data_IF_329510415610
#
_entry.id   IF_329510415610
#
_cell.length_a   1.000
_cell.length_b   1.000
_cell.length_c   1.000
_cell.angle_alpha   90.00
_cell.angle_beta   90.00
_cell.angle_gamma   90.00
#
_symmetry.space_group_name_H-M   'P 1'
#
loop_
_entity.id
_entity.type
_entity.pdbx_description
1 polymer ?
#
# COMPACT_ATOMS: atom_id res chain seq x y z
N UNK A 1 30.82 0.29 -83.50
CA UNK A 1 30.22 1.16 -82.54
C UNK A 1 28.59 1.34 -82.15
N UNK A 2 28.29 -0.05 -81.14
CA UNK A 2 26.74 0.15 -80.36
C UNK A 2 27.05 0.12 -79.29
N UNK A 3 26.48 1.64 -78.63
CA UNK A 3 26.55 1.95 -76.95
C UNK A 3 25.05 1.53 -76.92
N UNK A 4 24.55 0.08 -75.69
CA UNK A 4 23.93 0.26 -75.15
C UNK A 4 24.06 1.19 -73.55
N UNK A 5 22.59 1.82 -73.26
CA UNK A 5 22.77 2.58 -71.88
C UNK A 5 21.40 1.54 -71.30
N UNK A 6 22.31 1.54 -70.17
CA UNK A 6 21.36 0.51 -68.85
C UNK A 6 21.25 1.73 -67.65
N UNK A 7 19.96 1.52 -67.82
CA UNK A 7 18.86 2.58 -66.88
C UNK A 7 18.26 1.51 -65.85
N UNK A 8 19.36 2.15 -64.44
CA UNK A 8 18.92 1.96 -63.31
C UNK A 8 17.94 2.54 -62.27
N UNK A 9 17.05 1.95 -62.18
CA UNK A 9 15.71 2.38 -61.67
C UNK A 9 15.95 1.39 -60.06
N UNK A 10 16.33 2.85 -59.74
CA UNK A 10 15.95 2.98 -57.55
C UNK A 10 14.87 2.79 -57.20
N UNK A 11 14.32 1.84 -56.49
CA UNK A 11 13.11 1.23 -55.79
C UNK A 11 13.38 2.39 -54.39
N UNK A 12 12.88 3.11 -54.31
CA UNK A 12 12.64 3.99 -52.94
C UNK A 12 12.05 2.95 -51.94
N UNK A 13 11.70 1.96 -51.14
CA UNK A 13 10.97 1.15 -50.42
C UNK A 13 10.86 2.48 -49.15
N UNK A 14 9.82 2.33 -48.99
CA UNK A 14 9.14 3.61 -48.16
C UNK A 14 8.51 2.00 -46.71
N UNK A 15 9.14 2.35 -45.85
CA UNK A 15 8.93 1.17 -44.61
C UNK A 15 7.66 1.93 -44.04
N UNK A 16 6.74 1.95 -43.80
CA UNK A 16 5.72 2.23 -43.38
C UNK A 16 5.54 1.96 -41.85
N UNK A 17 6.56 2.50 -41.01
CA UNK A 17 6.59 1.56 -39.52
C UNK A 17 4.94 2.03 -38.66
N UNK A 18 3.92 0.94 -39.01
CA UNK A 18 2.87 1.14 -38.34
C UNK A 18 3.39 1.44 -36.48
N UNK A 19 3.28 2.87 -36.34
CA UNK A 19 3.28 2.82 -34.90
C UNK A 19 1.92 2.37 -34.38
N UNK A 20 2.01 0.91 -33.03
CA UNK A 20 1.18 0.74 -32.28
C UNK A 20 0.47 1.34 -31.19
N UNK A 21 -0.46 1.90 -31.53
CA UNK A 21 -1.31 3.13 -30.51
C UNK A 21 -0.57 2.25 -28.98
N UNK A 22 0.62 2.86 -28.16
CA UNK A 22 0.85 1.95 -26.68
C UNK A 22 -0.33 2.96 -25.75
N UNK A 23 -1.52 1.88 -25.30
CA UNK A 23 -1.75 2.17 -24.25
C UNK A 23 -1.45 2.95 -23.09
N UNK A 24 -1.73 3.67 -22.61
CA UNK A 24 -1.10 4.96 -21.77
C UNK A 24 -1.99 4.30 -20.53
N UNK A 25 -2.01 4.77 -19.17
CA UNK A 25 -2.51 4.35 -18.04
C UNK A 25 -3.51 5.76 -17.62
N UNK A 26 -4.38 5.62 -17.58
CA UNK A 26 -5.85 6.67 -17.31
C UNK A 26 -5.68 7.36 -16.71
N UNK A 27 -5.58 8.62 -16.75
CA UNK A 27 -5.34 10.03 -16.08
C UNK A 27 -6.70 10.88 -15.23
N UNK A 28 -8.14 9.93 -15.18
CA UNK A 28 -9.05 10.48 -15.19
C UNK A 28 -9.53 10.07 -14.21
N UNK A 29 -9.01 8.57 -13.50
CA UNK A 29 -8.98 8.12 -12.20
C UNK A 29 -9.13 8.80 -11.03
N UNK A 30 -9.72 8.86 -10.30
CA UNK A 30 -9.39 9.67 -8.89
C UNK A 30 -8.75 8.17 -8.05
N UNK A 31 -7.23 9.01 -7.42
CA UNK A 31 -6.30 7.76 -6.89
C UNK A 31 -7.34 7.68 -5.59
N UNK A 32 -7.50 6.64 -4.94
CA UNK A 32 -7.45 6.49 -3.09
C UNK A 32 -6.48 6.51 -2.00
N UNK A 33 -6.60 7.68 -1.54
CA UNK A 33 -5.56 8.32 -0.42
C UNK A 33 -6.34 7.93 1.00
N UNK A 34 -5.33 8.12 2.22
CA UNK A 34 -5.70 7.95 3.33
C UNK A 34 -5.58 9.16 4.13
N UNK A 35 -6.31 9.22 5.03
CA UNK A 35 -6.71 10.30 5.90
C UNK A 35 -7.17 9.93 7.45
N UNK A 36 -7.02 10.26 8.62
CA UNK A 36 -6.61 9.59 9.87
C UNK A 36 -6.26 8.13 9.67
N UNK A 37 -7.67 6.84 10.28
CA UNK A 37 -7.72 6.21 10.01
C UNK A 37 -8.45 5.11 9.04
N UNK A 38 -8.95 6.20 7.78
CA UNK A 38 -9.75 5.78 6.81
C UNK A 38 -8.91 6.26 5.23
N UNK A 39 -9.70 5.19 4.38
CA UNK A 39 -9.32 5.10 3.23
C UNK A 39 -10.91 6.29 2.78
N UNK A 40 -10.16 7.41 1.55
CA UNK A 40 -10.61 8.66 0.95
C UNK A 40 -10.57 8.16 -0.92
N UNK A 41 -11.62 8.19 -1.59
CA UNK A 41 -11.85 8.64 -3.00
C UNK A 41 -11.85 9.80 -3.49
N UNK A 42 -11.47 11.10 -3.29
CA UNK A 42 -11.26 12.34 -3.03
C UNK A 42 -12.02 12.82 -2.24
N UNK A 43 -13.47 12.95 -1.52
CA UNK A 43 -13.92 13.23 -0.39
C UNK A 43 -14.65 12.77 -0.05
N UNK A 44 -15.02 11.37 -1.04
CA UNK A 44 -15.92 10.60 -0.33
C UNK A 44 -15.02 9.09 0.41
N UNK A 45 -15.97 8.58 1.38
CA UNK A 45 -15.09 7.58 2.01
C UNK A 45 -15.30 6.28 1.28
N UNK A 46 -13.85 5.76 1.00
CA UNK A 46 -13.87 4.37 0.25
C UNK A 46 -14.13 3.30 1.53
N UNK A 47 -14.87 2.63 1.25
CA UNK A 47 -15.01 0.90 1.61
C UNK A 47 -14.86 0.28 0.68
N UNK A 48 -13.53 -0.84 0.82
CA UNK A 48 -13.01 -1.83 -0.18
C UNK A 48 -15.09 -2.78 -0.04
N UNK A 49 -14.78 -2.62 -1.27
CA UNK A 49 -15.55 -4.40 -1.51
C UNK A 49 -15.64 -5.07 -2.54
N UNK A 50 -14.51 -6.04 -2.10
CA UNK A 50 -13.65 -6.55 -3.11
C UNK A 50 -13.42 -8.27 -2.69
N UNK A 51 -12.72 -8.89 -3.99
CA UNK A 51 -12.04 -10.41 -3.80
C UNK A 51 -10.84 -10.35 -3.95
N UNK A 52 -10.24 -11.50 -3.56
CA UNK A 52 -8.99 -11.91 -3.67
C UNK A 52 -8.78 -12.58 -5.35
N UNK A 53 -8.41 -12.09 -6.05
CA UNK A 53 -8.55 -12.04 -7.62
C UNK A 53 -6.74 -13.49 -8.27
N UNK A 54 -6.55 -14.23 -7.82
CA UNK A 54 -5.64 -14.76 -8.55
C UNK A 54 -5.99 -16.50 -8.92
N UNK A 55 -6.56 -16.70 -10.25
CA UNK A 55 -6.36 -17.59 -11.21
C UNK A 55 -5.64 -18.58 -11.00
N UNK A 56 -6.01 -19.61 -10.49
CA UNK A 56 -4.95 -20.80 -9.79
C UNK A 56 -4.09 -20.68 -8.64
N UNK A 57 -4.69 -19.94 -7.98
CA UNK A 57 -4.20 -19.72 -6.53
C UNK A 57 -3.11 -18.73 -6.27
N UNK A 58 -2.72 -18.37 -4.69
CA UNK A 58 -2.00 -17.68 -4.27
C UNK A 58 -0.59 -18.13 -4.46
N UNK A 59 -0.67 -19.63 -3.98
CA UNK A 59 0.79 -19.76 -4.25
C UNK A 59 1.79 -20.37 -5.51
N UNK A 60 0.94 -20.19 -6.50
CA UNK A 60 1.22 -20.05 -7.84
C UNK A 60 1.86 -18.68 -8.69
N UNK A 61 2.31 -19.29 -9.49
CA UNK A 61 3.18 -18.06 -9.73
C UNK A 61 2.31 -17.69 -11.38
N UNK A 62 1.06 -16.97 -11.20
CA UNK A 62 0.56 -16.49 -12.27
C UNK A 62 0.48 -15.24 -12.28
N UNK A 63 -0.03 -14.14 -13.07
CA UNK A 63 -0.35 -12.83 -13.09
C UNK A 63 -1.45 -12.62 -14.20
N UNK A 64 -2.62 -12.41 -13.35
CA UNK A 64 -3.84 -12.32 -13.77
C UNK A 64 -4.15 -11.16 -14.51
N UNK A 65 -3.10 -10.00 -14.03
CA UNK A 65 -3.06 -8.53 -14.94
C UNK A 65 -2.54 -8.69 -16.53
N UNK A 66 -1.81 -9.65 -16.36
CA UNK A 66 -1.25 -9.97 -17.61
C UNK A 66 -2.32 -10.39 -18.73
N UNK A 67 -2.95 -11.37 -18.25
CA UNK A 67 -3.77 -11.71 -19.36
C UNK A 67 -4.88 -10.81 -19.33
N UNK A 68 -4.83 -10.16 -20.55
CA UNK A 68 -5.95 -9.03 -20.98
C UNK A 68 -7.54 -9.77 -21.26
N UNK A 69 -7.41 -11.00 -22.04
CA UNK A 69 -8.38 -11.51 -21.98
C UNK A 69 -9.33 -12.24 -20.74
N UNK A 70 -8.62 -12.65 -19.81
CA UNK A 70 -9.05 -13.16 -18.70
C UNK A 70 -9.49 -12.02 -17.65
N UNK A 71 -8.71 -11.26 -17.88
CA UNK A 71 -9.27 -9.91 -16.69
C UNK A 71 -10.27 -9.52 -17.23
N UNK A 72 -10.47 -8.54 -18.95
CA UNK A 72 -11.61 -8.73 -18.72
C UNK A 72 -13.34 -9.26 -18.84
N UNK A 73 -12.94 -10.58 -19.04
CA UNK A 73 -13.75 -12.04 -19.00
C UNK A 73 -14.27 -11.72 -17.06
N UNK A 74 -13.31 -11.86 -16.79
CA UNK A 74 -13.67 -12.05 -15.42
C UNK A 74 -14.41 -10.74 -14.28
N UNK A 75 -14.05 -9.03 -14.79
CA UNK A 75 -14.68 -7.66 -14.78
C UNK A 75 -15.94 -7.48 -14.84
N UNK A 76 -16.35 -8.17 -16.01
CA UNK A 76 -17.57 -8.57 -15.82
C UNK A 76 -18.07 -9.15 -14.65
N UNK A 77 -17.71 -10.16 -13.53
CA UNK A 77 -18.46 -10.92 -13.13
C UNK A 77 -18.00 -10.07 -11.95
N UNK A 78 -16.91 -9.27 -11.91
CA UNK A 78 -16.75 -8.09 -10.75
C UNK A 78 -17.89 -6.99 -10.89
N UNK A 79 -18.23 -6.52 -11.72
CA UNK A 79 -19.34 -5.25 -11.68
C UNK A 79 -21.04 -6.01 -11.94
N UNK A 80 -21.18 -7.45 -11.83
CA UNK A 80 -22.46 -8.57 -11.00
C UNK A 80 -22.35 -8.35 -9.76
N UNK A 81 -21.02 -8.24 -9.31
CA UNK A 81 -20.84 -8.50 -7.51
C UNK A 81 -20.99 -6.71 -6.94
N UNK A 82 -21.19 -5.91 -7.88
CA UNK A 82 -20.81 -4.87 -7.37
C UNK A 82 -19.33 -4.45 -6.67
N UNK A 83 -18.24 -4.94 -7.15
CA UNK A 83 -16.90 -4.75 -6.43
C UNK A 83 -16.47 -3.59 -6.50
N UNK A 84 -15.53 -2.44 -6.07
CA UNK A 84 -14.71 -1.85 -6.31
C UNK A 84 -12.83 -2.08 -6.41
N UNK A 85 -12.94 -3.15 -5.69
CA UNK A 85 -11.20 -3.31 -4.98
C UNK A 85 -11.39 -5.01 -5.82
N UNK A 86 -10.27 -5.01 -5.87
CA UNK A 86 -9.39 -6.75 -6.21
C UNK A 86 -7.86 -6.95 -5.40
N UNK A 87 -7.65 -7.81 -4.88
CA UNK A 87 -6.42 -8.19 -4.17
C UNK A 87 -5.84 -8.84 -5.18
N UNK A 88 -4.37 -8.95 -5.80
CA UNK A 88 -3.46 -9.64 -6.58
C UNK A 88 -2.29 -9.98 -5.79
N UNK A 89 -1.61 -11.50 -5.59
CA UNK A 89 -0.87 -12.22 -4.44
C UNK A 89 0.63 -11.78 -5.18
N UNK A 90 0.77 -12.18 -6.54
CA UNK A 90 1.72 -11.96 -7.69
C UNK A 90 1.49 -11.58 -8.89
N UNK A 91 2.57 -10.57 -9.72
CA UNK A 91 2.83 -10.53 -10.65
C UNK A 91 4.08 -10.42 -10.91
N UNK A 92 3.87 -10.68 -12.64
CA UNK A 92 5.40 -10.37 -13.09
C UNK A 92 5.42 -8.97 -13.81
N UNK A 93 6.67 -8.57 -12.65
CA UNK A 93 7.79 -7.39 -12.82
C UNK A 93 7.96 -6.72 -14.16
N UNK A 94 8.42 -7.89 -15.27
CA UNK A 94 9.10 -7.92 -16.31
C UNK A 94 8.05 -7.51 -17.24
N UNK A 95 6.58 -7.67 -17.13
CA UNK A 95 5.31 -7.39 -18.21
C UNK A 95 4.94 -6.17 -18.35
N UNK A 96 4.07 -6.28 -19.30
CA UNK A 96 2.71 -4.97 -19.29
C UNK A 96 2.22 -5.30 -19.00
N UNK A 97 1.25 -4.34 -18.29
CA UNK A 97 0.11 -4.84 -17.30
C UNK A 97 -0.66 -3.56 -17.62
N UNK A 98 -1.01 -2.78 -18.67
CA UNK A 98 -1.34 -1.62 -19.13
C UNK A 98 -3.02 -2.14 -19.80
N UNK A 99 -3.12 -3.00 -20.39
CA UNK A 99 -4.61 -3.03 -21.04
C UNK A 99 -4.97 -4.06 -19.63
N UNK A 100 -5.35 -4.91 -18.66
CA UNK A 100 -5.79 -4.91 -17.86
C UNK A 100 -6.36 -3.83 -16.62
N UNK A 101 -5.54 -3.37 -16.25
CA UNK A 101 -5.27 -1.98 -15.82
C UNK A 101 -6.15 -1.10 -16.07
N UNK A 102 -6.09 -0.58 -17.13
CA UNK A 102 -6.95 0.17 -17.71
C UNK A 102 -8.78 -0.44 -17.97
N UNK A 103 -8.86 -2.03 -18.34
CA UNK A 103 -10.24 -2.40 -17.78
C UNK A 103 -10.80 -1.88 -16.91
N UNK A 104 -9.68 -2.42 -15.18
CA UNK A 104 -10.38 -2.24 -14.39
C UNK A 104 -10.80 -0.36 -13.97
N UNK A 105 -9.78 0.09 -13.96
CA UNK A 105 -10.14 1.69 -14.29
C UNK A 105 -11.05 1.90 -14.89
N UNK A 106 -11.85 1.71 -15.77
CA UNK A 106 -13.32 1.49 -16.64
C UNK A 106 -14.26 1.18 -15.99
N UNK A 107 -13.99 0.35 -15.38
CA UNK A 107 -14.96 -0.69 -14.45
C UNK A 107 -15.33 -0.24 -13.29
N UNK A 108 -14.25 1.13 -12.65
CA UNK A 108 -13.87 1.75 -11.47
C UNK A 108 -13.28 0.78 -10.06
N UNK A 109 -12.64 -0.43 -10.97
CA UNK A 109 -12.19 -1.47 -9.87
C UNK A 109 -10.50 -0.72 -9.07
N UNK A 110 -10.26 -0.66 -8.67
CA UNK A 110 -9.05 -0.78 -8.18
C UNK A 110 -8.13 -2.01 -7.73
N UNK A 111 -7.00 -1.60 -7.78
CA UNK A 111 -6.00 -2.91 -7.10
C UNK A 111 -4.50 -2.62 -6.21
N UNK A 112 -5.16 -3.52 -4.93
CA UNK A 112 -3.98 -3.88 -3.74
C UNK A 112 -3.38 -5.26 -4.06
N UNK A 113 -2.16 -4.59 -4.34
CA UNK A 113 -1.04 -5.67 -4.44
C UNK A 113 -0.13 -6.40 -3.46
N UNK A 114 0.07 -7.40 -3.51
CA UNK A 114 1.14 -7.77 -2.88
C UNK A 114 2.50 -7.59 -4.25
N UNK A 115 3.47 -6.92 -3.49
CA UNK A 115 4.65 -6.53 -4.57
C UNK A 115 5.79 -7.64 -4.33
N UNK A 116 5.28 -8.88 -3.63
CA UNK A 116 5.89 -10.12 -2.87
C UNK A 116 5.77 -10.78 -4.22
N UNK A 117 6.41 -12.22 -3.90
CA UNK A 117 6.28 -13.30 -4.89
C UNK A 117 6.70 -14.53 -3.84
N UNK A 118 6.24 -15.70 -4.34
CA UNK A 118 7.11 -17.09 -3.74
C UNK A 118 8.22 -17.03 -3.59
N UNK A 119 9.00 -16.18 -4.71
CA UNK A 119 10.47 -16.73 -4.85
C UNK A 119 10.86 -15.22 -4.12
N UNK A 120 10.32 -13.98 -4.11
CA UNK A 120 10.80 -12.72 -3.91
C UNK A 120 9.71 -12.25 -2.72
N UNK A 121 10.73 -12.32 -1.14
CA UNK A 121 9.80 -12.30 0.04
C UNK A 121 10.82 -12.77 0.69
N UNK A 122 10.05 -11.91 2.71
CA UNK A 122 11.41 -12.54 3.66
C UNK A 122 10.53 -13.84 3.95
N UNK A 123 11.44 -14.77 4.31
CA UNK A 123 11.76 -15.98 4.98
C UNK A 123 11.25 -15.86 6.76
N UNK A 124 10.23 -16.11 6.67
CA UNK A 124 9.62 -15.75 8.20
C UNK A 124 10.93 -16.83 9.32
N UNK A 125 11.22 -17.70 8.98
CA UNK A 125 12.91 -18.56 9.74
C UNK A 125 14.00 -17.93 10.01
N UNK A 126 14.49 -17.07 8.31
CA UNK A 126 15.73 -16.30 8.24
C UNK A 126 15.60 -15.29 7.58
N UNK A 127 14.69 -14.09 8.51
CA UNK A 127 14.51 -12.63 7.71
C UNK A 127 15.37 -11.79 7.64
N UNK A 128 16.40 -12.54 8.45
CA UNK A 128 17.87 -11.07 7.64
C UNK A 128 18.35 -11.79 7.00
N UNK A 129 18.24 -12.92 6.64
CA UNK A 129 18.73 -13.40 5.37
C UNK A 129 18.14 -12.57 4.46
N UNK A 130 16.73 -12.98 3.91
CA UNK A 130 15.92 -12.91 3.25
C UNK A 130 16.05 -11.25 3.00
N UNK A 131 15.84 -10.32 4.14
CA UNK A 131 16.15 -9.29 3.48
C UNK A 131 17.20 -8.57 3.24
N UNK A 132 17.84 -8.24 1.94
CA UNK A 132 18.68 -8.21 1.12
C UNK A 132 18.43 -7.79 -0.60
N UNK A 133 19.36 -6.79 -0.77
CA UNK A 133 19.18 -5.82 -1.87
C UNK A 133 18.17 -6.54 -3.33
N UNK A 134 18.64 -8.08 -3.43
CA UNK A 134 18.42 -8.48 -4.53
C UNK A 134 16.53 -8.45 -4.40
N UNK A 135 16.19 -9.47 -2.76
CA UNK A 135 14.47 -8.93 -2.62
C UNK A 135 14.12 -7.17 -2.73
N UNK A 136 14.97 -6.41 -2.35
CA UNK A 136 14.27 -4.94 -2.03
C UNK A 136 14.44 -4.39 -3.54
N UNK A 137 15.44 -4.70 -4.71
CA UNK A 137 15.48 -4.51 -6.04
C UNK A 137 14.05 -5.20 -6.31
N UNK A 138 13.53 -6.27 -6.52
CA UNK A 138 12.78 -6.67 -7.05
C UNK A 138 10.66 -6.24 -6.92
N UNK A 139 11.01 -5.79 -5.75
CA UNK A 139 9.84 -5.31 -5.18
C UNK A 139 9.74 -4.20 -5.50
N UNK A 140 10.92 -2.98 -5.43
CA UNK A 140 10.97 -1.94 -5.93
C UNK A 140 10.47 -1.52 -7.34
N UNK A 141 11.18 -2.91 -8.64
CA UNK A 141 10.92 -2.89 -9.64
C UNK A 141 8.98 -3.12 -10.09
N UNK A 142 8.85 -3.73 -9.00
CA UNK A 142 7.12 -4.03 -9.12
C UNK A 142 6.20 -2.63 -8.56
N UNK A 143 6.55 -2.20 -8.31
CA UNK A 143 6.54 -0.32 -7.53
C UNK A 143 6.35 0.03 -8.95
N UNK A 144 7.84 0.52 -9.60
CA UNK A 144 8.07 1.16 -10.76
C UNK A 144 6.79 0.47 -11.85
N UNK A 145 6.63 -0.67 -11.53
CA UNK A 145 5.56 -1.03 -12.66
C UNK A 145 4.36 -0.39 -12.56
N UNK A 146 3.32 -0.32 -11.56
CA UNK A 146 2.22 0.10 -11.11
C UNK A 146 2.13 1.47 -10.43
N UNK A 147 3.27 2.16 -9.91
CA UNK A 147 2.97 3.13 -9.82
C UNK A 147 2.10 4.31 -10.88
N UNK A 148 2.48 3.93 -12.01
CA UNK A 148 1.86 4.74 -13.19
C UNK A 148 0.61 5.08 -12.92
N UNK A 149 -0.33 4.09 -12.66
CA UNK A 149 -1.88 3.58 -12.64
C UNK A 149 -2.23 4.09 -11.02
N UNK A 150 -3.42 5.18 -11.50
CA UNK A 150 -4.29 5.81 -10.31
C UNK A 150 -5.51 5.09 -9.89
N UNK A 151 -5.34 3.78 -10.82
CA UNK A 151 -6.35 2.71 -9.35
C UNK A 151 -5.56 1.96 -8.61
N UNK A 152 -3.94 1.78 -8.52
CA UNK A 152 -3.54 1.16 -7.64
C UNK A 152 -3.88 1.65 -6.46
N UNK A 153 -4.45 0.93 -5.71
CA UNK A 153 -4.59 1.54 -4.22
C UNK A 153 -3.94 1.39 -3.40
N UNK A 154 -3.16 0.35 -3.00
CA UNK A 154 -2.08 -0.20 -2.24
C UNK A 154 -1.25 -1.37 -2.64
N UNK A 155 -0.04 -1.01 -1.96
CA UNK A 155 1.00 -2.37 -1.89
C UNK A 155 1.15 -3.24 -0.29
N UNK A 156 1.59 -4.32 -0.49
CA UNK A 156 1.23 -4.98 0.99
C UNK A 156 2.86 -4.97 0.51
N UNK A 157 3.67 -4.83 1.69
CA UNK A 157 5.12 -5.46 1.97
C UNK A 157 5.19 -6.75 2.86
N UNK A 158 3.82 -7.18 2.84
CA UNK A 158 4.08 -9.15 2.92
C UNK A 158 2.53 -9.22 3.37
N UNK A 159 2.67 -10.83 3.29
CA UNK A 159 1.77 -11.49 4.04
C UNK A 159 1.79 -12.21 4.50
N UNK A 160 1.63 -12.38 6.16
CA UNK A 160 1.57 -13.75 6.85
C UNK A 160 3.00 -14.09 7.18
N UNK A 161 3.78 -13.23 6.67
CA UNK A 161 5.38 -13.90 7.57
C UNK A 161 5.29 -13.90 8.84
N UNK A 162 4.57 -13.33 9.75
CA UNK A 162 4.38 -13.60 11.11
C UNK A 162 3.07 -14.98 11.19
N UNK A 163 3.07 -15.95 11.17
CA UNK A 163 1.47 -16.85 11.83
C UNK A 163 1.78 -17.33 12.86
N UNK A 164 2.35 -17.24 13.83
CA UNK A 164 2.89 -17.57 15.47
C UNK A 164 3.27 -16.40 15.94
N UNK A 165 3.26 -16.81 17.93
CA UNK A 165 4.28 -15.78 18.67
C UNK A 165 5.55 -16.21 18.19
N UNK A 166 6.01 -17.35 18.19
CA UNK A 166 7.81 -17.31 18.03
C UNK A 166 8.67 -16.43 16.45
N UNK A 167 7.54 -16.34 15.16
CA UNK A 167 7.60 -16.16 14.08
C UNK A 167 7.75 -14.59 14.27
N UNK A 168 7.39 -13.73 15.31
CA UNK A 168 7.24 -12.04 15.73
C UNK A 168 8.76 -11.89 15.36
N UNK A 169 9.32 -12.87 15.87
CA UNK A 169 10.80 -11.99 15.26
C UNK A 169 11.56 -11.77 13.99
N UNK A 170 10.51 -11.55 13.09
CA UNK A 170 10.09 -11.16 12.00
C UNK A 170 9.98 -9.82 11.13
N UNK A 171 9.53 -9.18 12.39
CA UNK A 171 8.25 -8.60 12.26
C UNK A 171 8.92 -7.02 11.99
N UNK A 172 10.14 -6.58 12.83
CA UNK A 172 11.41 -5.32 12.31
C UNK A 172 11.72 -5.88 11.29
N UNK A 173 11.85 -6.79 10.38
CA UNK A 173 11.82 -6.79 9.06
C UNK A 173 10.93 -6.71 8.05
N UNK A 174 9.52 -7.23 8.02
CA UNK A 174 8.28 -6.35 7.75
C UNK A 174 8.23 -4.59 7.54
N UNK A 175 8.31 -4.33 8.81
CA UNK A 175 8.21 -3.18 9.04
C UNK A 175 9.64 -2.25 8.34
N UNK A 176 10.69 -2.99 8.07
CA UNK A 176 11.65 -1.82 7.36
C UNK A 176 11.30 -2.50 6.05
N UNK A 177 10.72 -3.41 5.55
CA UNK A 177 10.17 -3.39 3.96
C UNK A 177 9.12 -2.40 3.56
N UNK A 178 8.48 -2.48 4.70
CA UNK A 178 7.74 -0.88 4.78
C UNK A 178 7.93 0.09 4.09
N UNK A 179 9.03 0.27 5.62
CA UNK A 179 9.81 1.61 5.63
C UNK A 179 10.19 1.90 4.39
N UNK A 180 10.96 0.72 3.85
CA UNK A 180 11.93 0.68 2.58
C UNK A 180 11.07 1.13 1.50
N UNK A 181 9.97 0.20 1.08
CA UNK A 181 8.73 0.67 -0.41
C UNK A 181 8.29 2.11 0.15
N UNK A 182 7.93 2.60 0.82
CA UNK A 182 7.88 4.27 1.00
C UNK A 182 8.70 4.93 0.90
N UNK A 183 9.50 5.13 1.25
CA UNK A 183 11.27 5.55 0.74
C UNK A 183 11.41 5.47 -0.25
N UNK A 184 11.40 4.33 -0.91
CA UNK A 184 11.22 4.03 -2.46
C UNK A 184 10.43 5.14 -3.14
N UNK A 185 9.26 4.99 -2.38
CA UNK A 185 7.67 5.61 -3.27
C UNK A 185 8.07 7.29 -3.86
N UNK A 186 8.38 7.94 -2.22
CA UNK A 186 8.43 9.14 -2.54
C UNK A 186 10.24 9.41 -2.69
N UNK A 187 10.76 8.61 -2.83
CA UNK A 187 12.30 9.47 -3.67
C UNK A 187 12.47 9.31 -5.25
N UNK A 188 11.27 8.44 -5.36
CA UNK A 188 10.70 8.34 -7.25
C UNK A 188 9.87 9.70 -7.52
N UNK A 189 9.82 10.46 -6.76
CA UNK A 189 8.61 11.08 -6.60
C UNK A 189 7.25 10.56 -7.40
N UNK A 190 6.68 9.30 -6.95
CA UNK A 190 5.76 8.83 -7.41
C UNK A 190 4.74 9.23 -6.39
N UNK A 191 3.20 9.29 -6.90
CA UNK A 191 1.86 9.45 -6.27
C UNK A 191 2.56 8.57 -4.71
N UNK A 192 1.94 9.15 -4.10
CA UNK A 192 2.02 8.36 -2.60
C UNK A 192 0.90 7.44 -2.46
N UNK A 193 1.11 6.17 -2.86
CA UNK A 193 0.53 4.73 -3.00
C UNK A 193 1.13 4.57 -1.32
N UNK A 194 -0.26 4.21 -0.59
CA UNK A 194 -0.12 3.39 0.81
C UNK A 194 -0.02 1.95 0.93
N UNK A 195 1.41 2.02 1.56
CA UNK A 195 1.91 0.90 1.75
C UNK A 195 1.77 0.35 3.15
N UNK A 196 1.14 -0.85 3.22
CA UNK A 196 0.99 -1.68 4.54
C UNK A 196 1.22 -3.48 4.61
N UNK A 197 0.71 -4.09 5.59
CA UNK A 197 0.84 -5.49 5.92
C UNK A 197 0.13 -6.16 6.00
N UNK A 198 -0.20 -7.17 5.39
CA UNK A 198 -1.82 -8.22 5.35
C UNK A 198 -0.98 -9.18 6.88
N UNK A 199 -1.39 -9.27 7.71
CA UNK A 199 -0.58 -10.01 8.62
C UNK A 199 -1.97 -11.23 8.81
N UNK A 200 -1.76 -12.54 9.52
CA UNK A 200 -2.81 -13.76 9.92
C UNK A 200 -3.15 -12.81 11.19
N UNK A 201 -4.45 -13.64 11.36
CA UNK A 201 -5.70 -13.12 12.70
C UNK A 201 -5.19 -13.88 13.48
N UNK A 202 -3.96 -14.11 14.59
CA UNK A 202 -3.42 -14.61 15.39
C UNK A 202 -3.67 -13.86 17.04
N UNK A 203 -4.44 -14.54 18.19
CA UNK A 203 -5.14 -14.01 19.02
C UNK A 203 -4.62 -13.37 20.13
N UNK A 204 -3.23 -13.80 19.56
CA UNK A 204 -2.07 -13.60 20.96
C UNK A 204 -1.15 -12.61 20.62
N UNK A 205 -1.15 -11.71 19.39
CA UNK A 205 -0.20 -11.16 18.66
C UNK A 205 -0.85 -9.90 17.42
N UNK A 206 -2.03 -10.35 17.29
CA UNK A 206 -2.92 -9.63 16.35
C UNK A 206 -2.27 -7.97 16.63
N UNK A 207 -3.03 -7.99 17.83
CA UNK A 207 -3.15 -6.18 18.03
C UNK A 207 -1.12 -5.55 18.16
N UNK A 208 -0.29 -6.58 18.80
CA UNK A 208 1.02 -6.08 19.02
C UNK A 208 1.40 -6.09 17.61
N UNK A 209 1.35 -6.67 16.89
CA UNK A 209 1.66 -6.70 15.22
C UNK A 209 1.33 -5.30 14.78
N UNK A 210 0.12 -5.19 14.90
CA UNK A 210 -1.01 -3.42 14.48
C UNK A 210 -0.02 -2.68 15.13
N UNK A 211 0.27 -2.66 15.85
CA UNK A 211 0.67 -1.51 17.09
C UNK A 211 2.12 -1.29 16.84
N UNK A 212 3.28 -2.53 16.06
CA UNK A 212 3.69 -2.73 16.26
C UNK A 212 4.05 -1.62 14.53
N UNK A 213 3.27 -1.65 13.47
CA UNK A 213 3.13 -1.65 12.47
C UNK A 213 3.06 0.32 12.29
N UNK A 214 2.51 0.33 13.52
CA UNK A 214 2.26 2.07 13.78
C UNK A 214 2.74 3.27 14.65
N UNK A 215 4.09 2.16 15.39
CA UNK A 215 4.60 2.94 16.81
C UNK A 215 5.92 3.52 15.77
N UNK A 216 6.35 4.18 16.33
CA UNK A 216 7.89 5.07 16.25
C UNK A 216 7.86 5.89 15.21
N UNK A 217 8.95 6.67 14.00
CA UNK A 217 8.93 8.07 13.63
C UNK A 217 8.08 7.54 12.75
N UNK A 218 7.17 9.07 11.88
CA UNK A 218 6.39 8.83 10.69
C UNK A 218 6.91 8.07 9.44
N UNK A 219 8.00 7.93 9.37
CA UNK A 219 8.57 7.48 8.01
C UNK A 219 9.13 5.89 8.41
N UNK A 220 8.80 5.18 9.28
CA UNK A 220 8.69 4.07 9.81
C UNK A 220 7.45 2.96 9.51
N UNK A 221 6.54 4.37 10.24
CA UNK A 221 5.00 3.76 10.31
C UNK A 221 4.46 3.39 9.03
N UNK A 222 3.72 2.07 9.51
CA UNK A 222 2.69 1.92 8.04
C UNK A 222 1.62 3.03 7.48
N UNK A 223 1.28 2.40 6.10
CA UNK A 223 -0.28 3.57 5.59
C UNK A 223 -1.09 2.86 6.35
N UNK A 224 -1.38 1.74 6.65
CA UNK A 224 -2.21 0.90 6.90
C UNK A 224 -1.78 -0.62 7.49
N UNK A 225 -2.80 -1.22 7.80
CA UNK A 225 -2.85 -2.42 8.74
C UNK A 225 -4.09 -3.22 8.21
N UNK A 226 -3.68 -4.45 7.55
CA UNK A 226 -5.01 -5.15 7.19
C UNK A 226 -4.57 -6.76 7.96
N UNK A 227 -6.03 -7.45 8.03
CA UNK A 227 -5.47 -9.15 8.22
C UNK A 227 -6.37 -10.18 7.65
N UNK A 228 -5.64 -11.07 7.75
CA UNK A 228 -7.02 -12.22 7.00
C UNK A 228 -7.82 -12.57 8.38
N UNK A 229 -9.26 -12.44 8.43
CA UNK A 229 -9.96 -12.94 9.04
C UNK A 229 -10.85 -13.91 9.00
N UNK A 230 -11.16 -15.10 9.20
CA UNK A 230 -11.99 -16.24 9.13
C UNK A 230 -12.73 -16.39 10.22
N UNK A 231 -12.96 -15.60 10.96
CA UNK A 231 -13.68 -16.10 12.63
C UNK A 231 -15.26 -15.31 12.60
N UNK A 232 -15.46 -15.51 11.59
CA UNK A 232 -17.15 -15.27 10.97
C UNK A 232 -17.18 -16.50 10.21
N UNK A 233 -18.02 -17.90 10.68
CA UNK A 233 -18.53 -18.90 9.69
C UNK A 233 -20.04 -18.64 9.99
N UNK A 234 -20.72 -19.15 8.39
CA UNK A 234 -22.26 -18.79 9.02
C UNK A 234 -22.92 -19.83 9.26
N UNK A 235 -24.24 -19.76 10.34
CA UNK A 235 -25.10 -18.50 10.73
C UNK A 235 -23.80 -18.57 11.84
N UNK A 236 -23.84 -16.79 12.00
CA UNK A 236 -22.53 -16.38 13.19
C UNK A 236 -23.41 -14.86 13.66
N UNK A 237 -23.05 -13.80 14.28
CA UNK A 237 -22.87 -12.71 14.45
C UNK A 237 -21.88 -11.77 14.89
N UNK A 238 -22.61 -10.57 15.41
CA UNK A 238 -21.20 -9.94 15.46
C UNK A 238 -20.41 -10.38 16.96
N UNK A 239 -21.03 -10.71 18.14
CA UNK A 239 -20.65 -11.02 19.60
C UNK A 239 -20.08 -12.74 19.20
N UNK A 240 -21.21 -13.39 18.12
CA UNK A 240 -20.38 -14.92 18.12
C UNK A 240 -19.32 -15.06 17.17
N UNK A 241 -18.56 -14.20 16.31
CA UNK A 241 -17.22 -13.87 15.64
C UNK A 241 -16.49 -13.70 17.12
N UNK A 242 -16.42 -13.30 17.57
CA UNK A 242 -15.67 -11.77 18.12
C UNK A 242 -15.62 -10.93 17.28
N UNK A 243 -15.98 -10.17 16.45
CA UNK A 243 -15.74 -9.25 16.14
C UNK A 243 -16.03 -7.99 16.91
N UNK A 244 -16.68 -7.81 17.94
CA UNK A 244 -17.63 -6.99 18.94
C UNK A 244 -16.16 -6.38 19.67
N UNK A 245 -15.44 -7.77 19.99
CA UNK A 245 -13.97 -7.19 21.24
C UNK A 245 -12.87 -6.91 20.03
N UNK A 246 -12.54 -7.23 18.50
CA UNK A 246 -11.79 -6.92 17.60
C UNK A 246 -12.20 -5.55 17.21
N UNK A 247 -13.57 -4.96 17.05
CA UNK A 247 -13.63 -3.68 17.19
C UNK A 247 -13.04 -2.83 18.19
N UNK A 248 -13.73 -3.45 19.60
CA UNK A 248 -12.99 -2.99 21.19
C UNK A 248 -11.83 -2.23 21.16
N UNK A 249 -10.83 -3.71 20.71
CA UNK A 249 -9.24 -3.39 20.65
C UNK A 249 -8.83 -2.94 19.42
N UNK A 250 -9.43 -2.61 18.81
CA UNK A 250 -8.41 -1.78 17.20
C UNK A 250 -9.68 -0.14 17.67
N UNK A 251 -10.19 0.34 18.59
CA UNK A 251 -10.94 1.55 18.45
C UNK A 251 -9.69 2.53 19.05
N UNK A 252 -9.85 3.49 18.00
CA UNK A 252 -8.80 4.40 18.17
C UNK A 252 -7.05 4.25 17.44
N UNK A 253 -7.14 3.31 16.75
CA UNK A 253 -6.25 2.95 16.03
C UNK A 253 -6.34 3.52 15.25
N UNK A 254 -4.65 4.05 14.85
CA UNK A 254 -4.47 5.67 14.25
C UNK A 254 -4.29 4.99 12.57
N UNK A 255 -4.01 3.96 12.16
CA UNK A 255 -3.93 3.76 10.71
C UNK A 255 -4.94 3.01 10.17
N UNK A 256 -6.09 3.42 8.91
CA UNK A 256 -6.74 2.44 7.77
C UNK A 256 -6.85 0.90 8.53
N UNK A 257 -7.42 0.72 8.66
CA UNK A 257 -7.75 -1.14 8.94
C UNK A 257 -8.71 -1.67 7.81
N UNK A 258 -8.56 -2.82 7.38
CA UNK A 258 -9.91 -3.72 6.23
C UNK A 258 -9.17 -5.18 6.81
N UNK A 259 -10.05 -5.65 6.24
CA UNK A 259 -10.05 -7.39 6.63
C UNK A 259 -9.37 -7.93 4.81
N UNK A 260 -8.25 -8.33 4.51
CA UNK A 260 -7.34 -8.22 3.52
C UNK A 260 -7.75 -9.80 2.93
N UNK A 261 -8.44 -10.69 3.92
CA UNK A 261 -9.31 -11.37 3.27
C UNK A 261 -10.39 -12.00 4.35
N UNK A 262 -11.76 -12.61 3.76
CA UNK A 262 -12.37 -13.11 4.88
C UNK A 262 -13.31 -13.81 4.03
N UNK A 263 -13.99 -14.79 4.74
CA UNK A 263 -15.22 -15.53 4.27
C UNK A 263 -14.69 -16.90 4.34
N UNK A 264 -15.06 -17.36 5.89
CA UNK A 264 -15.07 -18.40 6.10
C UNK A 264 -15.51 -19.70 5.53
N UNK A 265 -15.31 -20.73 5.20
CA UNK A 265 -16.10 -21.65 4.37
C UNK A 265 -16.28 -23.05 5.24
N UNK A 266 -15.99 -23.57 6.48
CA UNK A 266 -16.03 -24.63 7.22
C UNK A 266 -17.95 -24.94 7.06
N UNK A 267 -18.52 -23.84 7.37
CA UNK A 267 -19.95 -24.11 7.06
C UNK A 267 -20.14 -23.60 5.59
N UNK A 268 -21.34 -24.34 4.60
CA UNK A 268 -22.22 -23.55 3.70
C UNK A 268 -22.12 -21.79 3.86
N UNK A 269 -21.35 -20.91 3.15
CA UNK A 269 -21.33 -19.18 2.99
C UNK A 269 -22.48 -18.44 2.87
N UNK A 270 -23.08 -17.85 3.58
CA UNK A 270 -24.43 -16.98 3.28
C UNK A 270 -24.03 -15.66 3.19
N UNK A 271 -22.72 -15.38 3.52
CA UNK A 271 -21.90 -13.93 3.41
C UNK A 271 -23.15 -12.70 5.00
N UNK A 272 -23.14 -13.00 6.17
CA UNK A 272 -23.66 -13.06 6.75
C UNK A 272 -22.87 -11.56 7.31
N UNK A 273 -21.77 -12.11 7.32
CA UNK A 273 -20.70 -10.66 8.07
C UNK A 273 -20.33 -9.89 6.98
N UNK A 274 -20.44 -9.35 5.80
CA UNK A 274 -21.07 -8.18 4.87
C UNK A 274 -21.89 -7.53 5.69
N UNK A 275 -23.33 -7.81 6.36
CA UNK A 275 -24.02 -6.92 6.73
C UNK A 275 -23.20 -6.38 8.39
N UNK A 276 -22.67 -7.19 8.65
CA UNK A 276 -21.94 -6.55 9.91
C UNK A 276 -20.56 -5.74 9.43
N UNK A 277 -19.80 -5.84 8.73
CA UNK A 277 -18.38 -5.10 8.04
C UNK A 277 -18.71 -4.00 7.77
N UNK A 278 -20.14 -3.07 6.84
CA UNK A 278 -20.41 -2.53 6.86
C UNK A 278 -21.30 -1.51 7.35
N UNK A 279 -21.82 -1.98 8.90
CA UNK A 279 -22.45 -1.39 9.87
C UNK A 279 -21.43 -0.34 10.20
N UNK A 280 -22.48 0.90 11.32
CA UNK A 280 -21.64 1.66 11.56
C UNK A 280 -21.21 0.96 13.05
N UNK A 281 -21.17 -0.49 13.71
CA UNK A 281 -20.69 -0.63 14.47
C UNK A 281 -18.98 -1.09 14.18
N UNK A 282 -18.78 -1.19 12.75
CA UNK A 282 -17.39 -1.79 12.79
C UNK A 282 -17.10 -0.51 11.74
N UNK A 283 -17.43 0.33 10.82
CA UNK A 283 -16.99 1.26 9.81
C UNK A 283 -16.37 2.28 10.56
N UNK A 284 -15.91 2.86 12.12
CA UNK A 284 -15.46 3.66 12.51
C UNK A 284 -13.85 2.78 12.82
N UNK A 285 -13.77 1.40 12.86
CA UNK A 285 -12.52 0.76 12.81
C UNK A 285 -12.06 0.24 11.57
N UNK A 286 -13.16 -0.58 10.44
CA UNK A 286 -12.94 -0.98 9.10
C UNK A 286 -13.12 -0.18 8.27
N UNK A 287 -12.30 -0.09 7.12
CA UNK A 287 -12.40 0.00 5.84
C UNK A 287 -13.08 -0.93 4.88
N UNK A 288 -13.81 -1.87 5.10
CA UNK A 288 -14.12 -3.41 4.71
C UNK A 288 -13.36 -4.19 4.40
N UNK A 289 -13.54 -4.75 3.46
CA UNK A 289 -12.78 -6.04 3.27
C UNK A 289 -12.78 -6.81 1.98
N UNK A 290 -11.98 -8.07 1.58
CA UNK A 290 -11.95 -8.39 0.05
C UNK A 290 -12.30 -10.02 0.87
N UNK A 291 -13.44 -10.70 -0.39
CA UNK A 291 -13.86 -11.86 -0.04
C UNK A 291 -12.47 -13.14 -0.91
N UNK A 292 -12.10 -14.17 0.02
CA UNK A 292 -11.24 -14.99 -0.38
C UNK A 292 -11.99 -16.62 -0.53
N UNK A 293 -12.01 -16.58 -2.09
CA UNK A 293 -11.58 -15.91 -2.91
C UNK A 293 -12.22 -16.17 -4.46
N UNK A 294 -11.66 -15.81 -6.02
CA UNK A 294 -12.46 -15.42 -7.09
C UNK A 294 -12.71 -17.10 -7.33
N UNK A 295 -11.10 -17.47 -7.73
CA UNK A 295 -11.44 -18.42 -8.59
C UNK A 295 -11.61 -20.25 -7.58
N UNK A 296 -12.32 -20.72 -8.00
CA UNK A 296 -12.41 -22.22 -7.18
C UNK A 296 -10.99 -23.14 -7.62
N UNK A 297 -10.50 -23.29 -5.72
CA UNK A 297 -9.17 -23.92 -5.91
C UNK A 297 -9.57 -24.76 -5.29
N UNK A 298 -8.54 -26.18 -4.53
CA UNK A 298 -8.54 -26.87 -3.66
C UNK A 298 -8.70 -26.63 -2.88
N UNK A 299 -8.94 -25.60 -2.21
CA UNK A 299 -9.08 -24.85 -0.77
C UNK A 299 -10.64 -24.68 -0.85
N UNK A 300 -11.42 -24.61 -2.01
CA UNK A 300 -12.73 -24.47 -2.25
C UNK A 300 -13.27 -23.03 -1.70
N UNK A 301 -12.88 -22.32 -2.24
CA UNK A 301 -12.82 -20.41 -1.76
C UNK A 301 -13.93 -20.23 -2.59
N UNK A 302 -13.61 -20.72 -4.10
CA UNK A 302 -14.26 -19.87 -4.97
C UNK A 302 -15.46 -19.05 -5.35
N UNK A 303 -15.63 -18.83 -5.35
CA UNK A 303 -16.94 -17.97 -6.06
C UNK A 303 -17.42 -18.20 -8.45
N UNK A 304 -16.16 -18.77 -8.25
CA UNK A 304 -16.56 -19.02 -9.84
C UNK A 304 -15.46 -20.53 -10.25
N UNK A 305 -15.94 -21.05 -10.99
CA UNK A 305 -14.90 -21.83 -11.48
C UNK A 305 -14.42 -21.63 -12.83
N UNK A 306 -13.32 -21.75 -13.18
CA UNK A 306 -12.71 -21.23 -14.29
C UNK A 306 -12.27 -22.92 -15.32
N UNK A 307 -12.46 -22.46 -16.45
CA UNK A 307 -12.39 -23.57 -17.55
C UNK A 307 -12.33 -23.54 -18.62
N UNK A 308 -10.71 -23.41 -19.03
CA UNK A 308 -10.41 -22.33 -20.30
C UNK A 308 -10.54 -21.20 -20.18
N UNK A 309 -11.68 -20.44 -20.90
CA UNK A 309 -11.47 -19.42 -21.44
C UNK A 309 -13.37 -19.28 -20.71
N UNK A 310 -14.42 -20.22 -20.12
CA UNK A 310 -15.60 -20.31 -19.67
C UNK A 310 -15.28 -19.89 -18.13
N UNK A 311 -15.97 -18.93 -17.75
CA UNK A 311 -16.40 -18.49 -16.15
C UNK A 311 -17.96 -19.46 -15.88
N UNK A 312 -18.38 -20.06 -15.02
CA UNK A 312 -19.40 -20.37 -14.39
C UNK A 312 -19.48 -20.06 -12.82
N UNK A 313 -20.41 -19.37 -12.54
CA UNK A 313 -20.44 -19.17 -10.96
C UNK A 313 -21.04 -20.16 -10.36
N UNK A 314 -21.08 -19.96 -8.68
CA UNK A 314 -20.84 -21.08 -8.14
C UNK A 314 -22.04 -21.06 -6.96
N UNK A 315 -22.76 -21.34 -6.21
CA UNK A 315 -23.88 -20.72 -5.19
C UNK A 315 -23.10 -19.97 -4.49
N UNK A 316 -21.71 -20.00 -3.63
CA UNK A 316 -20.85 -19.24 -3.19
C UNK A 316 -21.06 -17.16 -3.83
N UNK A 317 -21.18 -17.39 -5.26
CA UNK A 317 -21.32 -16.14 -6.08
C UNK A 317 -22.50 -15.58 -5.67
N UNK A 318 -23.92 -16.77 -5.92
CA UNK A 318 -25.04 -15.80 -5.85
C UNK A 318 -25.29 -15.25 -4.20
N UNK A 319 -24.92 -15.77 -3.20
CA UNK A 319 -24.92 -15.33 -2.00
C UNK A 319 -24.24 -14.26 -1.54
N UNK A 320 -22.69 -14.19 -1.90
CA UNK A 320 -22.71 -13.15 -1.57
C UNK A 320 -22.71 -11.49 -2.40
N UNK A 321 -23.39 -12.16 -3.87
CA UNK A 321 -24.12 -10.65 -4.77
C UNK A 321 -25.59 -10.79 -4.09
N UNK A 322 -25.97 -11.59 -3.25
CA UNK A 322 -27.04 -11.21 -2.39
C UNK A 322 -26.66 -10.14 -1.24
N UNK A 323 -25.86 -10.84 -0.29
CA UNK A 323 -25.07 -10.35 0.25
C UNK A 323 -24.98 -8.55 0.15
N UNK A 324 -23.84 -8.38 -0.75
CA UNK A 324 -23.92 -6.76 -1.20
C UNK A 324 -24.63 -6.19 -1.76
N UNK A 325 -25.77 -6.50 -2.70
CA UNK A 325 -26.67 -5.95 -3.17
C UNK A 325 -27.67 -5.39 -1.88
N UNK A 326 -27.85 -6.12 -0.83
CA UNK A 326 -28.86 -5.51 0.59
C UNK A 326 -28.18 -5.14 1.35
N UNK A 327 -26.87 -4.63 1.42
CA UNK A 327 -26.19 -4.22 2.59
C UNK A 327 -25.56 -2.87 2.01
N UNK A 328 -26.18 -1.50 2.01
CA UNK A 328 -25.48 -0.19 2.01
C UNK A 328 -24.29 -0.08 2.60
N UNK A 329 -23.33 1.14 2.41
CA UNK A 329 -21.92 1.29 3.45
C UNK A 329 -23.12 2.46 4.07
N UNK A 330 -22.69 3.14 5.24
CA UNK A 330 -22.75 3.70 6.44
C UNK A 330 -22.84 5.25 5.93
N UNK A 331 -23.61 6.16 6.24
CA UNK A 331 -23.94 7.85 5.59
C UNK A 331 -22.53 8.11 6.29
N UNK A 332 -22.21 9.62 5.24
CA UNK A 332 -20.86 10.15 5.58
C UNK A 332 -19.19 9.72 5.96
N UNK A 333 -18.82 9.70 6.88
CA UNK A 333 -17.27 9.08 7.39
C UNK A 333 -17.21 7.99 8.17
N UNK A 334 -18.43 7.59 8.36
CA UNK A 334 -18.37 6.00 9.05
C UNK A 334 -17.76 6.09 10.26
N UNK A 335 -17.55 7.41 11.07
CA UNK A 335 -17.14 7.53 12.32
C UNK A 335 -15.53 7.20 12.23
N UNK A 336 -15.03 7.26 11.57
CA UNK A 336 -13.28 7.40 11.35
C UNK A 336 -12.95 8.15 12.17
N UNK A 337 -12.01 7.75 12.95
CA UNK A 337 -10.50 8.23 13.68
C UNK A 337 -10.06 9.19 12.85
N UNK A 338 -10.57 10.72 12.89
CA UNK A 338 -9.62 11.65 12.26
C UNK A 338 -8.61 12.23 12.80
N UNK A 339 -8.53 12.20 13.58
CA UNK A 339 -6.55 12.07 14.27
C UNK A 339 -5.69 11.47 14.15
N UNK A 340 -5.95 10.20 14.03
CA UNK A 340 -5.00 9.41 13.47
C UNK A 340 -3.73 9.14 14.57
N UNK A 341 -2.82 8.99 14.47
CA UNK A 341 -1.62 9.07 14.71
C UNK A 341 -0.48 7.73 15.09
N UNK A 342 0.10 7.83 15.81
CA UNK A 342 1.56 6.68 15.90
C UNK A 342 0.80 6.22 17.91
N UNK A 343 0.96 5.22 17.95
CA UNK A 343 0.74 4.34 19.51
C UNK A 343 2.01 3.96 19.59
N UNK A 344 2.36 4.07 21.24
CA UNK A 344 3.10 3.44 21.82
C UNK A 344 3.76 2.00 21.31
N UNK A 345 5.07 1.48 21.22
CA UNK A 345 5.31 0.23 20.57
C UNK A 345 5.14 -0.46 21.58
N UNK A 346 4.57 -1.89 21.39
CA UNK A 346 4.58 -2.70 22.02
C UNK A 346 5.59 -3.50 22.59
N UNK A 347 6.14 -3.75 24.19
CA UNK A 347 6.35 -4.26 24.87
C UNK A 347 6.69 -5.95 24.68
N UNK A 348 7.79 -6.66 24.56
CA UNK A 348 8.00 -7.93 24.64
C UNK A 348 7.17 -8.52 26.05
N UNK A 349 6.59 -9.84 25.10
CA UNK A 349 5.72 -10.29 25.82
C UNK A 349 5.63 -11.73 25.36
N UNK A 350 7.06 -12.88 25.59
CA UNK A 350 7.50 -14.35 25.12
C UNK A 350 6.27 -14.71 25.42
N UNK A 351 5.69 -16.08 24.70
CA UNK A 351 6.65 -16.77 23.71
C UNK A 351 5.70 -15.59 22.68
N UNK A 352 4.62 -15.18 22.81
CA UNK A 352 3.25 -14.23 21.85
C UNK A 352 3.72 -13.59 20.77
N UNK A 353 4.44 -12.06 21.60
CA UNK A 353 5.44 -11.53 21.08
C UNK A 353 6.95 -11.18 21.03
N UNK A 354 7.51 -11.46 20.51
CA UNK A 354 9.34 -11.77 20.89
C UNK A 354 10.43 -10.59 20.18
N UNK A 355 9.83 -9.61 20.12
CA UNK A 355 10.64 -8.67 19.38
C UNK A 355 10.77 -7.87 20.51
N UNK A 356 12.49 -7.80 20.74
CA UNK A 356 12.87 -7.25 21.92
C UNK A 356 13.16 -5.13 21.99
N UNK A 357 12.95 -4.71 20.43
CA UNK A 357 12.93 -3.36 20.68
C UNK A 357 12.14 -2.56 19.56
N UNK A 358 11.54 -1.55 19.25
CA UNK A 358 10.90 -0.36 18.15
C UNK A 358 12.60 -0.61 16.80
N UNK A 359 13.87 -1.33 17.38
CA UNK A 359 15.23 -0.95 16.28
C UNK A 359 14.56 -2.15 15.31
N UNK A 360 14.34 -1.18 13.97
CA UNK A 360 14.40 -1.44 12.58
C UNK A 360 15.77 -1.72 11.64
N UNK A 361 15.80 -2.86 11.11
CA UNK A 361 17.20 -3.29 10.23
C UNK A 361 17.41 -2.14 9.41
N UNK A 362 18.42 -1.66 9.09
CA UNK A 362 19.12 -0.83 7.98
C UNK A 362 18.90 -1.04 6.75
N UNK A 363 18.53 -0.60 5.89
CA UNK A 363 18.13 -0.65 4.43
C UNK A 363 20.00 -1.25 3.81
N UNK A 364 19.97 -2.42 3.39
CA UNK A 364 21.04 -3.48 2.65
C UNK A 364 21.90 -2.41 1.92
N UNK A 365 23.46 -2.09 2.20
CA UNK A 365 24.02 -1.22 1.26
C UNK A 365 23.65 -1.35 0.12
N UNK A 366 24.20 -2.38 -0.86
CA UNK A 366 23.72 -2.64 -1.95
C UNK A 366 22.06 -2.41 -2.57
N UNK A 367 21.58 -1.77 -1.64
CA UNK A 367 19.91 -1.41 -2.34
C UNK A 367 19.52 -0.12 -1.99
N UNK A 368 20.66 0.99 -1.08
CA UNK A 368 20.84 2.49 -1.32
C UNK A 368 20.58 2.84 -3.16
N UNK A 369 21.44 2.24 -3.89
CA UNK A 369 21.15 3.01 -5.08
C UNK A 369 20.08 2.75 -5.74
N UNK A 370 19.18 2.17 -5.41
CA UNK A 370 17.98 2.49 -6.12
C UNK A 370 17.15 3.33 -5.61
N UNK A 371 17.13 4.25 -4.28
CA UNK A 371 16.72 4.87 -4.46
C UNK A 371 16.73 6.47 -4.86
N UNK A 372 18.23 6.14 -5.33
CA UNK A 372 18.27 6.91 -6.78
C UNK A 372 18.11 6.78 -7.99
N UNK A 373 18.72 5.82 -8.48
CA UNK A 373 18.54 5.42 -9.95
C UNK A 373 17.51 4.97 -10.33
N UNK A 374 16.98 4.34 -9.57
CA UNK A 374 15.44 3.31 -9.45
C UNK A 374 15.81 2.00 -9.45
N UNK A 375 15.27 0.91 -9.58
CA UNK A 375 15.17 -0.29 -9.22
C UNK A 375 15.71 -0.89 -10.71
N UNK A 376 15.58 -0.64 -11.93
CA UNK A 376 16.17 -0.98 -12.76
C UNK A 376 14.92 -1.85 -13.49
N UNK A 377 15.39 -2.39 -14.52
CA UNK A 377 14.40 -3.58 -14.95
C UNK A 377 13.92 -5.15 -14.07
N UNK A 378 12.50 -5.13 -13.89
CA UNK A 378 12.31 -6.40 -12.97
C UNK A 378 12.79 -7.79 -13.56
N UNK A 379 13.24 -9.20 -12.56
CA UNK A 379 13.45 -9.73 -13.06
C UNK A 379 12.05 -10.82 -13.34
N UNK A 380 11.13 -10.51 -13.27
CA UNK A 380 9.84 -11.35 -13.91
C UNK A 380 9.95 -12.44 -12.70
N UNK A 381 8.67 -13.57 -13.69
CA UNK A 381 8.53 -15.07 -12.30
C UNK A 381 9.87 -15.66 -13.01
N UNK A 382 10.70 -15.69 -14.14
CA UNK A 382 12.06 -16.34 -14.37
C UNK A 382 13.31 -15.77 -13.60
N UNK A 383 13.34 -15.17 -12.73
CA UNK A 383 14.22 -14.66 -11.44
C UNK A 383 14.27 -15.87 -10.45
N UNK A 384 15.67 -15.92 -10.15
CA UNK A 384 16.30 -16.77 -9.50
C UNK A 384 15.54 -17.32 -7.68
N UNK A 385 14.86 -16.20 -7.42
CA UNK A 385 14.67 -15.80 -6.28
C UNK A 385 15.90 -15.14 -5.05
N UNK A 386 15.33 -14.98 -4.19
CA UNK A 386 15.98 -14.39 -2.93
C UNK A 386 16.21 -14.40 -1.71
N UNK A 387 15.10 -15.52 -1.39
CA UNK A 387 15.20 -16.10 0.09
C UNK A 387 15.77 -16.74 0.76
N UNK A 388 16.74 -17.38 -0.48
CA UNK A 388 17.78 -18.10 0.29
C UNK A 388 19.32 -17.19 0.36
N UNK A 389 19.32 -15.81 0.39
CA UNK A 389 20.53 -15.10 0.39
C UNK A 389 20.86 -14.97 -0.98
N UNK A 390 22.12 -14.08 -1.07
CA UNK A 390 22.84 -14.42 -2.37
C UNK A 390 22.67 -12.81 -3.51
N UNK A 391 21.96 -11.85 -2.16
CA UNK A 391 22.27 -10.41 -2.31
C UNK A 391 23.13 -9.80 -0.55
N UNK A 392 23.17 -8.22 -0.53
CA UNK A 392 24.07 -8.03 0.27
C UNK A 392 22.37 -7.58 1.15
N UNK A 393 22.97 -7.66 2.60
CA UNK A 393 22.16 -7.89 3.66
C UNK A 393 22.14 -6.64 4.59
N UNK A 394 21.28 -6.51 5.44
CA UNK A 394 21.26 -5.55 6.21
C UNK A 394 22.91 -5.49 7.16
N UNK A 395 23.82 -4.47 7.56
CA UNK A 395 24.49 -4.51 8.76
C UNK A 395 24.59 -3.57 9.77
N UNK A 396 23.40 -2.80 9.99
CA UNK A 396 23.08 -2.06 11.33
C UNK A 396 21.60 -1.87 11.29
N UNK A 397 21.67 -0.94 12.09
CA UNK A 397 19.99 -0.47 12.65
C UNK A 397 19.92 0.87 12.26
N UNK A 398 18.31 0.81 11.80
CA UNK A 398 18.38 2.10 11.20
C UNK A 398 18.13 3.07 11.74
N UNK A 399 18.76 4.53 11.29
CA UNK A 399 18.81 5.65 12.67
C UNK A 399 17.49 6.12 11.94
N UNK A 400 17.06 7.37 13.12
CA UNK A 400 15.60 7.44 13.42
C UNK A 400 15.42 8.73 12.03
N UNK A 401 14.34 8.48 11.27
CA UNK A 401 14.45 9.42 9.93
C UNK A 401 14.81 9.05 8.77
N UNK A 402 15.85 8.06 8.41
CA UNK A 402 16.61 7.42 7.62
C UNK A 402 15.27 6.73 6.69
N UNK A 403 14.31 6.25 6.59
CA UNK A 403 13.25 6.26 5.78
C UNK A 403 12.52 7.59 5.11
N UNK A 404 12.95 8.77 5.41
CA UNK A 404 13.01 10.09 4.91
C UNK A 404 13.13 9.96 3.36
N UNK A 405 12.79 10.48 2.77
CA UNK A 405 13.67 10.75 0.73
C UNK A 405 14.59 11.82 1.31
N UNK A 406 15.55 11.42 0.99
CA UNK A 406 16.58 12.51 0.82
C UNK A 406 16.53 13.14 -0.33
N UNK A 407 16.17 14.70 0.09
CA UNK A 407 15.63 15.93 -0.83
C UNK A 407 17.15 15.99 -1.78
N UNK A 408 17.53 15.68 -3.54
CA UNK A 408 18.24 16.08 -3.86
C UNK A 408 18.20 17.80 -4.17
N UNK A 409 18.83 18.22 -3.62
CA UNK A 409 19.44 19.72 -4.28
C UNK A 409 18.21 20.97 -4.42
N UNK A 410 17.87 21.55 -3.44
CA UNK A 410 17.35 23.00 -4.46
C UNK A 410 17.63 23.57 -2.69
N UNK A 411 17.64 24.49 -3.13
CA UNK A 411 18.66 25.92 -1.82
C UNK A 411 17.59 26.31 -0.68
N UNK A 412 17.81 26.45 0.54
CA UNK A 412 17.43 27.09 2.07
C UNK A 412 15.63 27.56 0.97
N UNK A 413 14.62 27.06 1.79
CA UNK A 413 13.57 27.82 2.59
C UNK A 413 13.55 27.21 4.35
N UNK A 414 13.18 27.70 4.61
CA UNK A 414 12.84 27.36 5.84
C UNK A 414 11.18 26.93 6.15
N UNK A 415 10.44 25.76 6.55
CA UNK A 415 9.41 25.09 6.52
C UNK A 415 8.99 25.57 7.84
N UNK A 416 8.04 26.65 8.11
CA UNK A 416 7.75 26.96 9.83
C UNK A 416 6.70 25.78 9.85
N UNK A 417 7.05 24.82 10.80
CA UNK A 417 5.86 24.00 11.64
C UNK A 417 5.45 25.18 12.91
N UNK A 418 4.06 24.95 12.50
CA UNK A 418 3.61 25.36 14.07
C UNK A 418 2.97 25.01 14.97
N UNK A 419 3.42 25.08 16.36
CA UNK A 419 3.29 24.36 17.23
C UNK A 419 3.39 25.49 18.91
N UNK A 420 2.61 25.40 19.48
CA UNK A 420 2.33 26.91 20.04
C UNK A 420 3.12 26.65 21.50
N UNK A 421 4.04 27.78 21.86
CA UNK A 421 3.91 27.79 23.27
C UNK A 421 4.95 27.74 24.34
N UNK A 422 6.01 28.27 23.97
CA UNK A 422 6.94 28.91 25.06
C UNK A 422 7.42 29.28 24.39
N UNK A 423 7.83 31.17 24.98
CA UNK A 423 8.27 32.77 24.29
C UNK A 423 9.34 32.28 24.93
N UNK A 424 10.83 32.26 24.22
CA UNK A 424 11.83 32.33 24.60
C UNK A 424 12.34 33.66 23.19
N UNK A 425 12.59 34.87 23.94
CA UNK A 425 12.83 36.10 22.83
C UNK A 425 14.47 36.10 22.38
N UNK A 426 14.36 35.95 21.22
CA UNK A 426 16.16 36.18 20.66
C UNK A 426 16.36 37.78 20.92
N UNK A 427 17.94 37.66 21.96
CA UNK A 427 18.42 39.11 22.00
C UNK A 427 18.30 40.01 20.24
N UNK A 428 17.64 40.88 20.24
CA UNK A 428 17.77 41.93 19.21
C UNK A 428 18.64 43.17 19.81
N UNK A 429 18.95 43.23 19.28
CA UNK A 429 20.38 44.77 18.84
C UNK A 429 19.78 45.99 19.44
N UNK A 430 19.71 46.61 19.86
CA UNK A 430 19.01 48.23 20.51
C UNK A 430 19.63 49.20 19.26
N UNK A 431 20.66 48.84 19.16
CA UNK A 431 21.22 50.11 18.31
C UNK A 431 20.52 50.98 17.60
N UNK A 432 19.35 50.71 16.29
CA UNK A 432 18.46 51.00 15.41
C UNK A 432 17.86 52.20 16.24
N UNK A 433 17.45 51.66 17.41
CA UNK A 433 15.95 52.35 18.60
C UNK A 433 16.57 53.23 19.33
N UNK A 434 18.29 53.32 19.51
CA UNK A 434 18.69 54.33 20.25
C UNK A 434 18.98 54.76 19.18
N UNK A 435 19.01 55.50 17.98
CA UNK A 435 19.46 56.36 17.07
C UNK A 435 18.00 56.95 16.49
N UNK A 436 16.78 56.45 16.53
CA UNK A 436 15.73 56.93 16.34
C UNK A 436 15.46 57.81 17.61
N UNK A 437 15.51 57.52 18.87
CA UNK A 437 15.16 58.32 20.14
C UNK A 437 15.77 60.00 20.06
N UNK A 438 17.01 59.64 19.65
CA UNK A 438 18.41 60.42 19.85
C UNK A 438 17.82 61.49 18.63
N UNK A 439 17.05 61.30 17.55
CA UNK A 439 17.08 62.28 16.57
C UNK A 439 15.42 62.49 16.98
N UNK A 440 14.50 62.31 17.42
CA UNK A 440 13.29 62.13 18.15
C UNK A 440 13.98 63.05 19.28
N UNK A 441 14.44 62.90 20.16
CA UNK A 441 14.42 64.11 21.17
C UNK A 441 15.26 65.42 20.82
N UNK A 442 16.51 65.44 20.22
CA UNK A 442 16.97 66.30 19.42
C UNK A 442 16.32 67.54 18.68
N UNK A 443 15.72 67.31 17.84
CA UNK A 443 14.05 67.51 17.47
C UNK A 443 13.27 68.59 18.35
N UNK A 444 12.76 67.71 19.62
CA UNK A 444 12.17 68.25 20.68
C UNK A 444 13.06 69.62 21.36
N UNK A 445 13.90 68.97 21.87
CA UNK A 445 14.96 70.13 22.68
C UNK A 445 15.24 71.41 21.68
N UNK A 446 15.67 71.22 20.15
CA UNK A 446 15.68 72.16 19.15
C UNK A 446 14.81 73.25 19.07
N UNK A 447 13.28 72.87 19.32
CA UNK A 447 12.09 73.61 19.18
C UNK A 447 11.94 74.58 20.17
N UNK A 448 12.34 74.03 21.20
CA UNK A 448 11.81 74.80 22.97
C UNK A 448 13.22 75.93 23.05
N UNK A 449 14.45 75.70 22.34
CA UNK A 449 15.27 77.03 22.26
C UNK A 449 14.85 78.01 21.31
N UNK A 450 14.15 78.42 20.84
CA UNK A 450 13.91 79.35 19.56
C UNK A 450 12.64 80.68 19.93
N UNK A 451 11.99 79.68 21.04
CA UNK A 451 10.92 80.71 21.77
C UNK A 451 11.17 80.99 22.81
N UNK A 452 12.60 81.94 23.10
CA UNK A 452 13.27 82.37 24.44
C UNK A 452 13.94 83.58 24.10
#
# INVERSE_FOLDING_TARGET
MKSSAIATTLTLGASAVLAVPSITARDDVTPVTVKGNAFWKGDERFYMRGVDYQPGGSSNLADPITDAEGCKRDIEKFKELGLNTIRVYSVDNSKDHDECMNALADAGIYLVLDVNTPKYSLNRASPKISYNDVYLQYIFATVDKFAKYKNTLAFFSGNEVINDGPSSKAAPYVKAVTRDLRQYIRSRNYREIPVGYSAADINTNRLQMAQFMNCGTDDERSDFFAFNDYSWCDPSSFTTSGWDQKVKNFTGYGLPLFLSEYGCNTNKRQFQEVSSLYSEDMTGVYSGGLVYEYSQEPSKYGLVSIDDNKVKTLDDFDALKKAFSKTSNPKGDGGYNKTGGANPCPAKDSPNWDVDSDALPAIPDGAKKYMKDGAGKGDGFGGKGSMSGGGSTSTGTAEPGSGSASSSGGSSSGTSSSSAGVMNLPNMSMAPIVVGMVTVMSTFFGATLVLA
#
